data_IF_306665078300
#
_entry.id   IF_306665078300
#
_cell.length_a   1.000
_cell.length_b   1.000
_cell.length_c   1.000
_cell.angle_alpha   90.00
_cell.angle_beta   90.00
_cell.angle_gamma   90.00
#
_symmetry.space_group_name_H-M   'P 1'
#
loop_
_entity.id
_entity.type
_entity.pdbx_description
1 polymer ?
#
# COMPACT_ATOMS: atom_id res chain seq x y z
N UNK A 1 23.76 -9.82 2.24
CA UNK A 1 22.75 -9.41 2.60
C UNK A 1 21.45 -9.66 2.11
N UNK A 2 20.66 -10.74 2.16
CA UNK A 2 19.65 -11.14 1.37
C UNK A 2 18.37 -10.19 1.62
N UNK A 3 18.44 -9.13 1.03
CA UNK A 3 17.17 -8.25 1.00
C UNK A 3 15.69 -9.12 1.13
N UNK A 4 15.43 -9.46 2.16
CA UNK A 4 13.88 -10.42 2.27
C UNK A 4 13.52 -9.37 1.66
N UNK A 5 12.35 -10.16 0.54
CA UNK A 5 11.70 -9.54 0.17
C UNK A 5 10.30 -8.67 0.65
N UNK A 6 9.79 -8.23 1.91
CA UNK A 6 9.02 -8.87 3.08
C UNK A 6 7.82 -7.69 2.22
N UNK A 7 6.89 -8.38 1.35
CA UNK A 7 5.64 -7.65 1.50
C UNK A 7 5.10 -7.07 2.17
N UNK A 8 4.40 -5.68 2.51
CA UNK A 8 4.19 -5.08 3.43
C UNK A 8 3.23 -5.98 3.60
N UNK A 9 2.54 -5.96 4.81
CA UNK A 9 1.11 -6.58 5.16
C UNK A 9 0.51 -5.51 6.02
N UNK A 10 -0.86 -5.50 6.52
CA UNK A 10 -1.67 -4.62 7.42
C UNK A 10 -1.31 -4.88 8.65
N UNK A 11 -0.88 -6.15 9.29
CA UNK A 11 -0.25 -6.81 10.54
C UNK A 11 1.10 -6.62 10.98
N UNK A 12 1.75 -6.66 9.78
CA UNK A 12 3.20 -6.15 10.44
C UNK A 12 3.22 -4.27 10.04
N UNK A 13 2.39 -3.87 9.49
CA UNK A 13 2.32 -2.21 9.16
C UNK A 13 2.06 -1.55 10.78
N UNK A 14 0.84 -2.18 11.19
CA UNK A 14 0.20 -2.06 12.24
C UNK A 14 1.49 -2.74 13.73
N UNK A 15 2.24 -3.67 13.42
CA UNK A 15 3.13 -4.57 14.91
C UNK A 15 4.22 -3.10 14.67
N UNK A 16 4.88 -2.37 13.62
CA UNK A 16 6.04 -1.85 13.45
C UNK A 16 5.36 -0.29 14.09
N UNK A 17 4.44 -0.11 13.58
CA UNK A 17 3.84 1.47 14.43
C UNK A 17 3.63 1.14 15.55
N UNK A 18 3.21 -0.02 16.45
CA UNK A 18 2.77 -0.06 17.70
C UNK A 18 4.56 -0.13 18.57
N UNK A 19 5.68 -0.80 17.54
CA UNK A 19 6.75 -1.05 18.47
C UNK A 19 6.80 1.13 18.39
N UNK A 20 6.65 2.01 17.16
CA UNK A 20 7.43 3.13 16.94
C UNK A 20 6.66 4.15 18.32
N UNK A 21 5.68 3.53 18.80
CA UNK A 21 4.56 4.63 19.27
C UNK A 21 5.42 4.12 21.24
N UNK A 22 5.97 3.10 21.12
CA UNK A 22 6.39 2.70 22.35
C UNK A 22 7.46 3.90 22.65
N UNK A 23 7.69 4.50 21.97
CA UNK A 23 8.87 5.26 22.58
C UNK A 23 8.41 6.61 22.60
N UNK A 24 8.86 7.62 24.04
CA UNK A 24 8.54 9.19 23.93
C UNK A 24 9.81 10.15 24.11
N UNK A 25 9.75 11.16 23.96
CA UNK A 25 11.25 11.96 24.31
C UNK A 25 11.80 12.08 25.02
N UNK A 26 11.87 11.32 26.60
CA UNK A 26 11.91 11.35 27.43
C UNK A 26 12.57 9.66 27.87
N UNK A 27 11.62 9.08 26.46
CA UNK A 27 12.18 7.33 26.55
C UNK A 27 12.26 6.70 25.20
N UNK A 28 13.25 7.06 24.62
CA UNK A 28 13.51 6.32 23.25
C UNK A 28 13.84 4.85 23.11
N UNK A 29 14.62 4.01 23.95
CA UNK A 29 14.21 2.68 24.45
C UNK A 29 13.61 1.87 25.02
N UNK A 30 13.14 0.88 23.66
CA UNK A 30 11.82 0.13 24.20
C UNK A 30 12.09 -1.22 23.49
N UNK A 31 11.51 -2.17 24.67
CA UNK A 31 11.64 -3.54 24.56
C UNK A 31 10.15 -4.05 23.56
N UNK A 32 10.28 -4.82 22.66
CA UNK A 32 9.41 -4.79 21.79
C UNK A 32 9.01 -6.30 22.99
N UNK A 33 7.40 -6.51 23.10
CA UNK A 33 6.70 -7.24 23.30
C UNK A 33 6.70 -8.62 23.15
N UNK A 34 7.56 -9.30 23.29
CA UNK A 34 7.88 -10.72 22.80
C UNK A 34 7.61 -11.84 23.78
N UNK A 35 7.18 -12.88 23.00
CA UNK A 35 6.34 -14.40 24.24
C UNK A 35 7.26 -15.21 23.74
N UNK A 36 7.66 -15.50 22.48
CA UNK A 36 8.15 -16.83 22.27
C UNK A 36 9.86 -16.18 20.60
N UNK A 37 9.97 -17.40 20.81
CA UNK A 37 11.06 -17.00 19.92
C UNK A 37 10.84 -16.76 17.89
N UNK A 38 9.92 -17.42 17.81
CA UNK A 38 9.05 -16.84 16.55
C UNK A 38 9.03 -15.24 16.47
N UNK A 39 8.47 -14.66 16.93
CA UNK A 39 8.20 -13.67 17.71
C UNK A 39 9.29 -12.79 17.51
N UNK A 40 10.45 -13.69 18.51
CA UNK A 40 11.51 -12.37 18.04
C UNK A 40 12.16 -12.11 16.88
N UNK A 41 12.24 -13.69 16.30
CA UNK A 41 12.50 -13.30 14.74
C UNK A 41 11.80 -12.47 13.91
N UNK A 42 10.84 -12.50 14.39
CA UNK A 42 10.11 -11.20 13.63
C UNK A 42 10.52 -9.83 14.05
N UNK A 43 10.67 -9.64 15.34
CA UNK A 43 11.06 -8.24 15.36
C UNK A 43 12.43 -7.81 15.36
N UNK A 44 13.35 -9.23 15.25
CA UNK A 44 14.82 -9.16 14.77
C UNK A 44 14.84 -8.36 13.07
N UNK A 45 13.48 -9.16 12.50
CA UNK A 45 13.38 -8.44 10.57
C UNK A 45 13.04 -7.40 10.97
N UNK A 46 12.09 -6.97 11.74
CA UNK A 46 11.58 -5.61 11.94
C UNK A 46 12.57 -4.44 12.49
N UNK A 47 13.48 -4.52 12.55
CA UNK A 47 14.91 -4.10 13.19
C UNK A 47 15.48 -4.04 11.72
N UNK A 48 15.73 -4.65 10.75
CA UNK A 48 16.32 -5.14 9.57
C UNK A 48 15.42 -3.92 8.56
N UNK A 49 14.52 -4.08 8.44
CA UNK A 49 13.48 -3.35 7.65
C UNK A 49 13.58 -1.52 8.49
N UNK A 50 13.87 -1.25 9.76
CA UNK A 50 13.73 0.41 10.10
C UNK A 50 15.08 0.45 10.15
N UNK A 51 16.34 0.22 10.67
CA UNK A 51 17.83 0.67 10.75
C UNK A 51 18.02 1.06 9.57
N UNK A 52 17.83 0.31 7.96
CA UNK A 52 18.31 1.79 6.91
C UNK A 52 17.15 2.95 7.08
N UNK A 53 16.37 2.99 7.03
CA UNK A 53 14.97 3.55 7.40
C UNK A 53 15.60 4.82 8.07
N UNK A 54 16.26 4.58 9.15
CA UNK A 54 16.91 5.80 10.30
C UNK A 54 16.00 5.85 11.04
N UNK A 55 14.59 5.31 11.84
CA UNK A 55 13.52 5.25 12.68
C UNK A 55 13.92 4.13 13.51
N UNK A 56 14.56 3.24 13.69
CA UNK A 56 14.70 2.55 14.79
C UNK A 56 16.26 2.01 14.39
N UNK A 57 16.92 1.86 15.58
CA UNK A 57 18.08 0.99 15.73
C UNK A 57 18.20 -0.32 16.93
N UNK A 58 18.04 -1.73 16.42
CA UNK A 58 18.24 -2.79 17.48
C UNK A 58 19.21 -2.39 17.81
N UNK A 59 19.19 -2.97 19.11
CA UNK A 59 20.30 -2.42 19.87
C UNK A 59 20.99 -4.54 20.42
N UNK A 60 20.33 -4.77 21.08
CA UNK A 60 19.69 -6.58 21.49
C UNK A 60 18.81 -7.20 21.29
N UNK A 61 18.41 -8.41 20.78
CA UNK A 61 17.28 -9.21 21.03
C UNK A 61 16.21 -8.10 20.50
N UNK A 62 15.04 -8.01 21.61
CA UNK A 62 13.72 -7.14 21.37
C UNK A 62 14.22 -5.98 22.09
N UNK A 63 15.26 -5.20 22.33
CA UNK A 63 15.67 -4.50 22.46
C UNK A 63 16.07 -3.22 21.67
N UNK A 64 15.24 -1.74 21.65
CA UNK A 64 15.69 -0.97 20.38
C UNK A 64 15.86 0.50 20.64
N UNK A 65 16.27 1.14 19.82
CA UNK A 65 16.47 2.28 19.91
C UNK A 65 16.05 2.89 18.95
N UNK A 66 14.92 4.18 19.24
CA UNK A 66 13.39 4.81 18.40
C UNK A 66 14.12 5.83 18.35
N UNK A 67 14.47 6.33 16.47
CA UNK A 67 14.93 7.61 16.79
C UNK A 67 13.53 8.90 16.71
N UNK A 68 14.32 10.20 16.90
CA UNK A 68 13.21 10.82 16.27
C UNK A 68 12.49 11.34 15.30
N UNK A 69 13.35 10.91 14.15
CA UNK A 69 12.48 10.65 12.82
C UNK A 69 11.46 9.57 12.99
N UNK A 70 11.54 8.04 13.36
CA UNK A 70 10.60 7.13 13.54
C UNK A 70 9.83 7.36 14.51
N UNK A 71 9.81 8.39 15.46
CA UNK A 71 8.62 8.77 16.80
C UNK A 71 7.94 10.17 15.97
N UNK A 72 8.59 10.47 14.60
CA UNK A 72 7.68 12.00 14.21
C UNK A 72 7.04 11.22 13.04
N UNK A 73 7.58 10.29 12.47
CA UNK A 73 7.31 8.89 10.67
C UNK A 73 5.64 8.69 11.68
N UNK A 74 5.55 8.07 12.76
CA UNK A 74 4.58 7.11 13.36
C UNK A 74 3.27 8.21 13.83
N UNK A 75 3.92 9.35 14.45
CA UNK A 75 2.58 10.40 14.83
C UNK A 75 2.28 11.26 13.33
N UNK A 76 2.40 11.09 12.47
CA UNK A 76 2.14 11.90 11.20
C UNK A 76 1.27 10.51 9.66
N UNK A 77 1.30 9.07 10.64
CA UNK A 77 0.59 8.15 10.03
C UNK A 77 1.44 7.08 10.06
N UNK A 78 2.24 6.80 9.98
CA UNK A 78 2.93 5.60 9.94
C UNK A 78 2.93 4.83 9.00
N UNK A 79 3.16 3.04 9.26
CA UNK A 79 3.88 2.38 8.21
C UNK A 79 1.76 1.48 7.51
N UNK A 80 1.09 2.33 8.81
CA UNK A 80 -0.44 1.36 8.66
C UNK A 80 -1.48 2.47 7.64
N UNK A 81 -0.98 3.96 7.38
CA UNK A 81 -1.20 4.52 6.55
C UNK A 81 -0.65 4.69 5.36
N UNK A 82 0.29 4.41 5.02
CA UNK A 82 1.27 4.05 3.77
C UNK A 82 0.43 2.52 3.23
N UNK A 83 0.05 1.96 3.90
CA UNK A 83 -0.30 0.82 3.73
C UNK A 83 -1.62 0.97 3.00
N UNK A 84 -2.59 1.70 3.30
CA UNK A 84 -3.92 2.02 3.20
C UNK A 84 -4.03 3.09 1.75
N UNK A 85 -3.18 3.82 1.72
CA UNK A 85 -2.85 4.86 0.41
C UNK A 85 -2.55 4.07 -0.76
N UNK A 86 -1.49 2.71 -0.33
CA UNK A 86 -1.37 2.05 -1.71
C UNK A 86 -1.80 1.31 -2.11
N UNK A 87 -2.96 0.98 -0.97
CA UNK A 87 -4.25 -0.57 -1.40
C UNK A 87 -5.16 0.91 -2.28
N UNK A 88 -5.60 1.74 -1.53
CA UNK A 88 -6.56 2.94 -1.92
C UNK A 88 -5.99 3.12 -3.48
N UNK A 89 -5.41 3.44 -3.91
CA UNK A 89 -4.32 3.65 -4.97
C UNK A 89 -4.58 2.96 -6.20
N UNK A 90 -3.93 1.14 -5.73
CA UNK A 90 -4.46 0.24 -6.53
C UNK A 90 -5.82 0.05 -7.03
N UNK A 91 -6.77 0.02 -5.96
CA UNK A 91 -7.82 -0.44 -6.07
C UNK A 91 -8.47 1.05 -7.18
N UNK A 92 -8.05 2.29 -7.66
CA UNK A 92 -8.51 3.57 -7.91
C UNK A 92 -8.05 3.21 -9.24
N UNK A 93 -7.02 2.74 -9.56
CA UNK A 93 -6.06 2.31 -10.96
C UNK A 93 -7.07 1.04 -11.62
N UNK A 94 -7.54 0.14 -10.80
CA UNK A 94 -7.91 -0.92 -11.30
C UNK A 94 -9.60 -0.31 -11.74
N UNK A 95 -10.09 0.46 -11.06
CA UNK A 95 -11.57 1.04 -11.50
C UNK A 95 -11.29 1.89 -12.31
N UNK A 96 -10.17 2.34 -13.02
CA UNK A 96 -9.85 3.26 -14.22
C UNK A 96 -9.82 2.53 -15.51
N UNK A 97 -9.13 1.85 -14.93
CA UNK A 97 -8.77 0.24 -16.15
C UNK A 97 -9.88 -0.39 -17.01
N UNK A 98 -10.50 -0.67 -15.51
CA UNK A 98 -12.19 -1.47 -16.14
C UNK A 98 -13.47 -0.27 -16.08
N UNK A 99 -13.48 1.01 -15.73
CA UNK A 99 -14.06 2.17 -16.85
C UNK A 99 -13.30 2.38 -17.91
N UNK A 100 -12.32 2.16 -18.61
CA UNK A 100 -11.62 2.58 -20.00
C UNK A 100 -12.22 1.58 -20.56
N UNK A 101 -11.54 0.51 -20.28
CA UNK A 101 -12.46 -0.96 -20.99
C UNK A 101 -14.02 -0.89 -21.39
N UNK A 102 -14.84 -0.35 -20.31
CA UNK A 102 -16.20 -0.66 -20.43
C UNK A 102 -16.45 1.23 -21.59
N UNK A 103 -16.18 2.33 -21.54
CA UNK A 103 -16.14 3.51 -22.59
C UNK A 103 -15.54 2.96 -23.72
N UNK A 104 -14.42 1.97 -24.26
CA UNK A 104 -14.19 1.47 -25.33
C UNK A 104 -14.63 0.28 -25.89
N UNK A 105 -15.52 -0.13 -25.33
CA UNK A 105 -16.81 -1.04 -25.47
C UNK A 105 -17.93 -0.30 -26.17
N UNK A 106 -18.30 0.46 -25.35
CA UNK A 106 -19.60 2.26 -25.95
C UNK A 106 -19.16 2.76 -26.98
N UNK A 107 -17.88 2.50 -27.32
CA UNK A 107 -17.83 3.70 -28.00
C UNK A 107 -17.69 2.41 -29.45
N UNK A 108 -17.33 1.41 -29.51
CA UNK A 108 -17.61 0.47 -30.13
C UNK A 108 -19.02 -0.14 -30.82
N UNK A 109 -19.82 -0.20 -29.63
CA UNK A 109 -21.68 -0.19 -29.76
C UNK A 109 -22.04 1.07 -31.13
N UNK A 110 -21.64 2.09 -30.48
CA UNK A 110 -22.12 3.51 -30.82
C UNK A 110 -21.26 3.41 -32.34
N UNK A 111 -20.32 3.08 -32.77
CA UNK A 111 -20.08 2.93 -34.28
C UNK A 111 -20.29 2.04 -35.08
N UNK A 112 -20.93 0.90 -34.27
CA UNK A 112 -21.99 0.06 -35.13
C UNK A 112 -23.14 0.28 -35.25
N UNK A 113 -24.02 0.92 -34.39
CA UNK A 113 -25.09 1.81 -34.43
C UNK A 113 -24.93 2.77 -35.63
N UNK A 114 -24.20 3.63 -35.75
CA UNK A 114 -24.04 4.46 -36.30
C UNK A 114 -24.11 4.27 -38.15
N UNK A 115 -23.08 3.26 -38.37
CA UNK A 115 -23.28 2.72 -39.62
C UNK A 115 -24.77 2.05 -39.84
N UNK A 116 -25.34 1.19 -39.34
CA UNK A 116 -26.52 0.68 -39.16
C UNK A 116 -27.40 2.11 -39.36
N UNK A 117 -27.59 3.33 -38.80
CA UNK A 117 -28.17 3.94 -39.34
C UNK A 117 -27.75 4.80 -40.98
N UNK A 118 -26.58 4.58 -41.12
CA UNK A 118 -26.22 5.11 -42.19
C UNK A 118 -26.54 4.09 -43.83
N UNK A 119 -26.80 2.89 -43.44
CA UNK A 119 -27.26 1.55 -44.33
C UNK A 119 -28.77 2.01 -44.59
N UNK A 120 -29.69 2.18 -42.95
CA UNK A 120 -30.86 2.73 -43.14
C UNK A 120 -31.36 3.67 -43.68
N UNK A 121 -30.68 4.88 -43.70
CA UNK A 121 -30.57 6.17 -44.50
C UNK A 121 -31.03 6.14 -45.99
N UNK A 122 -29.88 5.14 -46.38
CA UNK A 122 -29.50 4.93 -47.38
C UNK A 122 -30.34 4.36 -48.36
N UNK A 123 -31.30 2.97 -47.68
CA UNK A 123 -32.14 1.97 -47.86
C UNK A 123 -33.33 3.13 -48.49
N UNK A 124 -33.67 3.97 -47.20
CA UNK A 124 -34.94 5.30 -47.31
C UNK A 124 -34.53 5.72 -48.41
N UNK A 125 -33.46 6.44 -48.87
CA UNK A 125 -33.31 7.05 -49.88
C UNK A 125 -33.93 6.88 -51.55
N UNK A 126 -33.01 5.65 -51.49
CA UNK A 126 -33.20 4.32 -52.69
C UNK A 126 -35.19 3.63 -52.89
N UNK A 127 -35.72 3.68 -52.29
CA UNK A 127 -36.69 3.63 -52.27
C UNK A 127 -37.92 4.86 -51.97
N UNK A 128 -37.66 5.56 -52.18
CA UNK A 128 -38.34 6.89 -52.30
C UNK A 128 -37.88 7.40 -54.24
#
# INVERSE_FOLDING_TARGET
>A
MRLVNITMTEELAQKIDNLLKMATTSNNQVCAPVTNDDELNEFIAIGEILEPMGYAKRLTGNLFHITPAGMYFVKTGGFTSMYWEKRNEEEKKKKEEANKKKDEKIKLWLSIWAGVATLVSLLLAFLK
#
